data_IF_222945659960
#
_entry.id   IF_222945659960
#
_cell.length_a   1.000
_cell.length_b   1.000
_cell.length_c   1.000
_cell.angle_alpha   90.00
_cell.angle_beta   90.00
_cell.angle_gamma   90.00
#
_symmetry.space_group_name_H-M   'P 1'
#
loop_
_entity.id
_entity.type
_entity.pdbx_description
1 polymer ?
#
# COMPACT_ATOMS: atom_id res chain seq x y z
N UNK A 1 -28.13 -18.55 1.15
CA UNK A 1 -26.87 -18.98 1.31
C UNK A 1 -27.14 -19.62 3.05
N UNK A 2 -27.27 -20.55 3.37
CA UNK A 2 -26.60 -21.61 5.17
C UNK A 2 -25.75 -20.36 5.50
N UNK A 3 -25.73 -19.52 6.10
CA UNK A 3 -24.49 -18.90 6.78
C UNK A 3 -23.67 -19.61 7.93
N UNK A 4 -24.16 -21.00 8.59
CA UNK A 4 -23.75 -21.63 9.14
C UNK A 4 -22.91 -22.97 9.14
N UNK A 5 -23.25 -23.53 7.68
CA UNK A 5 -22.07 -24.20 7.30
C UNK A 5 -20.86 -23.82 7.14
N UNK A 6 -19.64 -24.58 7.91
CA UNK A 6 -18.23 -24.21 8.02
C UNK A 6 -17.70 -24.37 6.37
N UNK A 7 -17.59 -23.56 5.52
CA UNK A 7 -17.09 -24.16 4.44
C UNK A 7 -16.02 -23.91 4.59
N UNK A 8 -15.18 -25.18 4.24
CA UNK A 8 -14.02 -25.95 4.00
C UNK A 8 -12.90 -24.69 3.34
N UNK A 9 -12.00 -24.06 4.52
CA UNK A 9 -11.60 -22.82 4.06
C UNK A 9 -10.38 -23.33 3.02
N UNK A 10 -9.40 -24.05 3.28
CA UNK A 10 -8.48 -23.92 2.08
C UNK A 10 -8.51 -25.87 2.16
N UNK A 11 -8.31 -25.97 0.81
CA UNK A 11 -8.15 -27.30 0.73
C UNK A 11 -9.17 -28.09 -0.30
N UNK A 12 -9.75 -28.09 -0.83
CA UNK A 12 -10.02 -28.49 -2.04
C UNK A 12 -9.22 -28.82 -3.51
N UNK A 13 -8.72 -29.44 -4.01
CA UNK A 13 -7.54 -29.53 -5.00
C UNK A 13 -7.82 -28.22 -5.94
N UNK A 14 -9.14 -27.64 -5.98
CA UNK A 14 -9.43 -26.64 -7.07
C UNK A 14 -9.05 -25.14 -6.61
N UNK A 15 -9.17 -25.04 -5.27
CA UNK A 15 -8.47 -23.71 -4.72
C UNK A 15 -6.81 -23.42 -5.04
N UNK A 16 -6.63 -24.70 -4.08
CA UNK A 16 -4.80 -25.03 -4.67
C UNK A 16 -4.64 -24.81 -6.21
N UNK A 17 -5.39 -25.14 -7.43
CA UNK A 17 -5.17 -25.16 -8.55
C UNK A 17 -4.87 -23.55 -8.81
N UNK A 18 -6.45 -22.92 -8.40
CA UNK A 18 -7.01 -21.52 -8.53
C UNK A 18 -5.96 -20.67 -8.57
N UNK A 19 -5.24 -20.93 -7.20
CA UNK A 19 -3.92 -19.83 -6.63
C UNK A 19 -2.93 -20.13 -7.49
N UNK A 20 -2.60 -21.49 -7.80
CA UNK A 20 -1.19 -21.85 -8.45
C UNK A 20 -1.29 -20.94 -9.76
N UNK A 21 -2.66 -20.97 -10.42
CA UNK A 21 -3.14 -20.12 -11.86
C UNK A 21 -2.99 -18.79 -11.84
N UNK A 22 -3.70 -18.30 -10.60
CA UNK A 22 -3.47 -16.78 -9.94
C UNK A 22 -2.02 -16.52 -10.10
N UNK A 23 -1.19 -16.95 -9.76
CA UNK A 23 -0.05 -16.79 -9.14
C UNK A 23 0.70 -17.01 -10.48
N UNK A 24 0.68 -17.80 -11.27
CA UNK A 24 1.50 -18.04 -12.99
C UNK A 24 1.38 -16.77 -13.64
N UNK A 25 -0.45 -16.63 -13.73
CA UNK A 25 -0.81 -15.69 -14.33
C UNK A 25 -0.16 -14.16 -14.22
N UNK A 26 0.10 -13.60 -12.83
CA UNK A 26 0.37 -12.31 -12.69
C UNK A 26 2.11 -12.62 -12.47
N UNK A 27 2.71 -14.20 -12.44
CA UNK A 27 3.49 -14.14 -12.42
C UNK A 27 4.05 -13.53 -14.30
N UNK A 28 3.40 -14.23 -14.89
CA UNK A 28 3.70 -13.66 -16.37
C UNK A 28 3.46 -12.54 -16.62
N UNK A 29 2.28 -11.80 -16.45
CA UNK A 29 1.81 -10.47 -16.07
C UNK A 29 3.25 -9.32 -16.23
N UNK A 30 3.83 -10.05 -15.01
CA UNK A 30 5.00 -8.78 -14.47
C UNK A 30 6.33 -9.53 -14.64
N UNK A 31 6.10 -10.26 -15.72
CA UNK A 31 7.53 -11.12 -16.18
C UNK A 31 8.37 -9.58 -16.65
N UNK A 32 8.33 -8.94 -17.21
CA UNK A 32 9.14 -7.46 -17.71
C UNK A 32 9.61 -6.98 -16.41
N UNK A 33 9.21 -7.12 -15.58
CA UNK A 33 9.92 -6.37 -14.34
C UNK A 33 11.38 -7.33 -13.81
N UNK A 34 11.06 -8.76 -14.41
CA UNK A 34 11.60 -9.63 -13.96
C UNK A 34 12.63 -9.76 -14.64
N UNK A 35 12.73 -10.03 -15.90
CA UNK A 35 14.02 -9.78 -16.80
C UNK A 35 14.73 -8.52 -17.21
N UNK A 36 14.33 -7.53 -17.10
CA UNK A 36 14.86 -6.16 -16.33
C UNK A 36 15.25 -5.70 -15.28
N UNK A 37 15.49 -6.70 -14.12
CA UNK A 37 16.16 -6.17 -13.23
C UNK A 37 16.42 -5.08 -13.21
N UNK A 38 17.60 -5.13 -13.84
CA UNK A 38 18.70 -3.75 -13.80
C UNK A 38 18.26 -2.69 -14.85
N UNK A 39 17.18 -2.50 -15.40
CA UNK A 39 17.47 -1.74 -16.25
C UNK A 39 15.60 -0.97 -15.93
N UNK A 40 15.85 0.18 -15.47
CA UNK A 40 14.72 1.29 -14.43
C UNK A 40 13.65 1.46 -15.54
N UNK A 41 14.08 1.40 -17.26
CA UNK A 41 13.43 2.03 -18.18
C UNK A 41 12.75 1.70 -19.54
N UNK A 42 13.01 0.27 -19.19
CA UNK A 42 12.22 -0.44 -20.84
C UNK A 42 10.49 -0.01 -21.29
N UNK A 43 9.75 0.44 -19.96
CA UNK A 43 8.64 0.72 -20.55
C UNK A 43 7.97 2.24 -20.79
N UNK A 44 9.18 2.95 -20.58
CA UNK A 44 9.07 5.04 -21.53
C UNK A 44 9.81 5.30 -22.07
N UNK A 45 9.82 5.01 -23.40
CA UNK A 45 10.98 5.43 -24.51
C UNK A 45 10.97 7.04 -24.55
N UNK A 46 10.34 7.63 -24.03
CA UNK A 46 10.17 9.41 -23.82
C UNK A 46 10.93 10.18 -22.52
N UNK A 47 12.08 9.72 -22.55
CA UNK A 47 13.17 11.12 -21.90
C UNK A 47 11.79 12.30 -21.00
N UNK A 48 11.43 11.80 -20.35
CA UNK A 48 10.95 12.80 -18.98
C UNK A 48 10.90 11.88 -17.67
N UNK A 49 11.94 12.75 -16.61
CA UNK A 49 12.18 12.05 -15.40
C UNK A 49 10.77 12.46 -14.42
N UNK A 50 9.75 12.28 -14.58
CA UNK A 50 8.65 12.53 -13.73
C UNK A 50 9.18 11.62 -12.15
N UNK A 51 9.72 10.25 -12.45
CA UNK A 51 9.77 9.59 -11.04
C UNK A 51 11.00 9.55 -10.79
N UNK A 52 11.58 10.03 -11.01
CA UNK A 52 13.54 10.61 -10.39
C UNK A 52 13.44 11.19 -8.74
N UNK A 53 11.96 11.33 -8.37
CA UNK A 53 12.25 12.16 -7.19
C UNK A 53 12.42 11.61 -5.75
N UNK A 54 11.83 9.91 -6.09
CA UNK A 54 12.28 8.93 -5.25
C UNK A 54 13.67 8.30 -5.40
N UNK A 55 14.08 8.15 -6.45
CA UNK A 55 14.97 6.82 -7.02
C UNK A 55 16.29 7.24 -6.29
N UNK A 56 16.77 8.61 -6.38
CA UNK A 56 17.89 9.26 -5.65
C UNK A 56 18.00 9.00 -4.14
N UNK A 57 16.58 9.25 -3.73
CA UNK A 57 16.36 8.80 -2.29
C UNK A 57 16.68 7.27 -1.41
N UNK A 58 16.35 6.40 -2.78
CA UNK A 58 16.47 5.14 -2.27
C UNK A 58 17.63 4.74 -2.89
N UNK A 59 18.48 5.26 -3.47
CA UNK A 59 19.38 4.73 -3.90
C UNK A 59 20.99 5.04 -2.54
N UNK A 60 20.40 6.81 -1.87
CA UNK A 60 21.20 7.08 -0.40
C UNK A 60 21.04 6.28 0.75
N UNK A 61 19.79 5.74 0.83
CA UNK A 61 19.48 4.75 2.00
C UNK A 61 20.45 3.92 1.76
N UNK A 62 20.27 3.20 0.49
CA UNK A 62 20.80 1.75 0.35
C UNK A 62 22.93 2.08 0.74
N UNK A 63 23.12 3.17 0.02
CA UNK A 63 24.55 3.58 -0.06
C UNK A 63 24.59 3.96 1.16
N UNK A 64 24.18 4.68 2.10
CA UNK A 64 24.36 5.14 3.72
C UNK A 64 24.63 3.62 4.63
N UNK A 65 23.50 2.86 4.38
CA UNK A 65 23.93 1.73 5.06
C UNK A 65 24.54 0.43 4.68
N UNK A 66 24.75 0.44 3.33
CA UNK A 66 26.27 -0.43 2.61
C UNK A 66 27.44 -0.01 2.89
N UNK A 67 27.98 1.33 2.21
CA UNK A 67 29.24 1.97 2.71
C UNK A 67 29.25 2.39 4.05
N UNK A 68 28.53 3.30 3.81
CA UNK A 68 28.47 3.62 5.47
C UNK A 68 28.66 3.79 7.06
N UNK A 69 27.55 2.31 6.74
CA UNK A 69 27.21 1.45 7.81
C UNK A 69 26.38 2.14 8.69
N UNK A 70 25.60 3.15 8.18
CA UNK A 70 24.66 4.17 8.90
C UNK A 70 23.22 4.38 8.66
N UNK A 71 22.29 4.11 9.24
CA UNK A 71 20.66 4.05 9.18
C UNK A 71 20.63 5.89 8.92
N UNK A 72 20.32 6.20 7.88
CA UNK A 72 19.99 7.70 7.16
C UNK A 72 18.78 8.78 7.98
N UNK A 73 19.20 9.13 8.60
CA UNK A 73 18.40 9.87 9.39
C UNK A 73 18.22 11.08 8.97
N UNK A 74 19.31 12.02 8.19
CA UNK A 74 19.29 13.04 7.34
C UNK A 74 20.02 12.73 5.99
N UNK A 75 19.24 13.38 4.77
CA UNK A 75 19.73 13.69 3.75
C UNK A 75 20.67 15.42 3.01
N UNK A 76 21.79 15.29 3.54
CA UNK A 76 22.54 16.97 2.98
C UNK A 76 21.82 17.36 1.61
N UNK A 77 22.04 15.92 0.78
CA UNK A 77 21.88 16.86 -0.66
C UNK A 77 20.87 17.17 -1.01
N UNK A 78 19.46 16.85 0.00
CA UNK A 78 18.17 17.45 -0.53
C UNK A 78 17.54 19.25 0.39
N UNK A 79 17.62 19.46 -0.76
CA UNK A 79 17.00 21.36 -0.38
C UNK A 79 17.93 21.44 0.82
N UNK A 80 19.05 21.61 1.18
CA UNK A 80 19.97 21.75 2.29
C UNK A 80 20.08 21.26 3.31
N UNK A 81 19.51 20.04 3.12
CA UNK A 81 19.36 19.06 4.46
C UNK A 81 18.55 19.14 5.36
N UNK A 82 17.27 17.50 4.75
CA UNK A 82 16.24 17.21 5.11
C UNK A 82 16.16 16.02 5.87
N UNK A 83 15.53 15.94 7.07
CA UNK A 83 15.45 14.32 7.94
C UNK A 83 14.36 13.76 6.41
N UNK A 84 15.06 12.50 6.25
CA UNK A 84 14.14 11.74 5.29
C UNK A 84 13.55 11.22 5.79
N UNK A 85 13.46 11.06 7.03
CA UNK A 85 12.38 9.87 8.05
C UNK A 85 10.77 10.60 8.20
N UNK A 86 10.89 12.25 8.33
CA UNK A 86 9.69 13.00 7.80
C UNK A 86 8.97 13.01 6.67
N UNK A 87 9.95 12.50 5.70
CA UNK A 87 9.07 12.68 4.19
C UNK A 87 7.92 12.20 4.42
N UNK A 88 6.90 12.77 3.63
CA UNK A 88 5.78 11.87 3.64
C UNK A 88 5.45 10.68 2.31
N UNK A 89 6.56 11.02 1.82
CA UNK A 89 6.27 9.97 0.44
C UNK A 89 7.26 8.63 0.77
N UNK A 90 8.51 9.14 1.51
CA UNK A 90 9.77 8.21 1.27
C UNK A 90 9.25 7.00 2.45
N UNK A 91 9.24 6.08 2.35
CA UNK A 91 9.08 4.84 3.02
C UNK A 91 9.98 4.04 3.50
N UNK A 92 10.78 4.44 4.37
CA UNK A 92 11.77 3.61 4.84
C UNK A 92 11.90 3.40 5.79
N UNK A 93 10.89 2.91 6.63
CA UNK A 93 10.26 2.14 7.73
C UNK A 93 9.44 0.68 6.74
N UNK A 94 9.27 0.82 5.50
CA UNK A 94 8.55 -0.08 4.83
C UNK A 94 9.28 -1.50 4.80
N UNK A 95 8.85 -2.85 5.22
CA UNK A 95 9.46 -4.06 4.85
C UNK A 95 10.39 -4.01 2.89
N UNK A 96 9.41 -3.02 2.33
CA UNK A 96 10.03 -3.33 0.93
C UNK A 96 11.53 -2.50 0.75
N UNK A 97 11.61 -1.56 1.56
CA UNK A 97 13.12 -0.91 1.67
C UNK A 97 14.37 -2.23 1.72
N UNK A 98 13.98 -3.26 2.31
CA UNK A 98 14.88 -4.97 2.79
C UNK A 98 15.64 -4.67 1.15
N UNK A 99 14.58 -4.94 0.31
CA UNK A 99 14.85 -5.69 -0.88
C UNK A 99 15.36 -4.39 -1.61
N UNK A 100 14.90 -3.03 -1.67
CA UNK A 100 16.15 -2.42 -2.41
C UNK A 100 17.16 -2.15 -1.89
N UNK A 101 17.39 -2.62 -0.25
CA UNK A 101 18.93 -2.44 -0.14
C UNK A 101 19.22 -3.93 -0.54
N UNK A 102 19.09 -5.14 -0.15
CA UNK A 102 19.10 -6.33 -0.86
C UNK A 102 20.26 -6.32 -2.42
N UNK A 103 18.90 -5.95 -2.96
CA UNK A 103 19.33 -6.65 -4.47
C UNK A 103 19.76 -5.03 -5.45
N UNK A 104 19.89 -3.85 -4.44
CA UNK A 104 20.26 -2.45 -4.93
C UNK A 104 18.77 -2.21 -5.33
N UNK A 105 19.25 -0.76 -5.92
CA UNK A 105 17.61 0.30 -5.86
C UNK A 105 17.06 -0.13 -6.92
N UNK A 106 17.39 -0.38 -8.27
CA UNK A 106 16.52 -0.85 -9.49
C UNK A 106 15.83 -2.08 -9.36
N UNK A 107 17.00 -3.55 -8.87
CA UNK A 107 16.31 -4.58 -8.80
C UNK A 107 15.36 -4.62 -7.68
N UNK A 108 15.51 -4.15 -6.57
CA UNK A 108 14.91 -4.25 -5.37
C UNK A 108 13.63 -3.65 -5.25
N UNK A 109 13.43 -2.44 -5.97
CA UNK A 109 12.64 -1.44 -6.09
C UNK A 109 11.24 -2.32 -7.31
N UNK A 110 12.03 -2.84 -8.71
CA UNK A 110 10.85 -3.97 -9.55
C UNK A 110 10.69 -5.35 -9.03
N UNK A 111 11.57 -6.17 -8.09
CA UNK A 111 11.16 -6.81 -6.96
C UNK A 111 10.36 -6.88 -6.40
N UNK A 112 10.38 -5.44 -5.21
CA UNK A 112 9.10 -4.72 -4.50
C UNK A 112 7.85 -5.04 -5.11
N UNK A 113 7.57 -4.19 -6.43
CA UNK A 113 6.35 -4.61 -6.91
C UNK A 113 5.64 -5.44 -7.41
N UNK A 114 6.87 -6.64 -8.45
CA UNK A 114 6.38 -7.74 -8.70
C UNK A 114 5.57 -8.41 -6.82
N UNK A 115 6.26 -8.23 -5.77
CA UNK A 115 6.56 -8.92 -4.96
C UNK A 115 4.33 -8.19 -4.13
N UNK A 116 4.35 -6.75 -4.57
CA UNK A 116 2.73 -6.49 -4.29
C UNK A 116 2.27 -6.93 -5.30
N UNK A 117 2.10 -7.40 -6.69
CA UNK A 117 1.45 -7.51 -7.44
C UNK A 117 0.27 -8.98 -7.02
N UNK A 118 1.29 -9.71 -6.62
CA UNK A 118 1.06 -11.13 -5.95
C UNK A 118 0.06 -10.55 -4.74
N UNK A 119 1.25 -10.18 -4.06
CA UNK A 119 0.66 -9.66 -2.66
C UNK A 119 -1.39 -9.42 -3.08
N UNK A 120 -1.25 -8.37 -4.16
CA UNK A 120 -2.22 -7.67 -4.38
C UNK A 120 -3.47 -8.96 -5.39
N UNK A 121 -3.26 -10.05 -5.97
CA UNK A 121 -4.46 -10.80 -6.41
C UNK A 121 -4.29 -12.04 -5.26
N UNK A 122 -2.88 -12.23 -4.55
CA UNK A 122 -3.97 -13.10 -3.36
C UNK A 122 -4.71 -12.58 -1.96
N UNK A 123 -4.60 -11.18 -1.98
CA UNK A 123 -5.47 -10.55 -1.27
C UNK A 123 -6.66 -10.69 -1.55
N UNK A 124 -6.62 -10.58 -2.66
CA UNK A 124 -8.31 -10.29 -3.58
C UNK A 124 -9.15 -11.45 -3.51
N UNK A 125 -8.14 -12.32 -3.97
CA UNK A 125 -8.89 -13.64 -3.95
C UNK A 125 -9.35 -14.27 -2.86
N UNK A 126 -8.36 -13.95 -1.61
CA UNK A 126 -8.75 -14.36 -0.38
C UNK A 126 -10.06 -13.70 0.27
N UNK A 127 -10.13 -12.09 -0.36
CA UNK A 127 -11.30 -11.96 -0.07
C UNK A 127 -12.36 -11.99 -0.71
N UNK A 128 -12.55 -12.08 -1.35
CA UNK A 128 -13.66 -12.41 -2.48
C UNK A 128 -13.79 -14.55 -1.87
N UNK A 129 -12.92 -15.09 -1.54
CA UNK A 129 -12.78 -16.24 -1.07
C UNK A 129 -13.54 -16.90 -0.20
N UNK A 130 -13.29 -15.94 0.88
CA UNK A 130 -13.67 -16.11 2.51
C UNK A 130 -15.03 -15.38 3.20
N UNK A 131 -14.45 -13.77 2.72
CA UNK A 131 -15.74 -13.28 3.06
C UNK A 131 -16.45 -12.92 2.22
N UNK A 132 -16.52 -12.69 1.50
CA UNK A 132 -17.76 -12.76 0.33
C UNK A 132 -18.39 -14.62 -0.36
N UNK A 133 -17.53 -15.29 -0.42
CA UNK A 133 -17.89 -16.58 -0.29
C UNK A 133 -18.37 -16.74 -1.96
N UNK A 134 -17.66 -16.27 -2.76
CA UNK A 134 -18.28 -16.46 -3.71
C UNK A 134 -17.39 -17.87 -4.59
N UNK A 135 -17.78 -18.37 -6.05
CA UNK A 135 -17.20 -19.30 -6.41
C UNK A 135 -15.74 -19.29 -7.30
N UNK A 136 -15.39 -19.98 -7.07
CA UNK A 136 -13.64 -20.13 -7.45
C UNK A 136 -13.32 -19.47 -8.86
N UNK A 137 -14.01 -19.25 -10.04
CA UNK A 137 -14.37 -18.36 -10.85
C UNK A 137 -14.41 -17.09 -10.93
N UNK A 138 -15.07 -16.49 -9.94
CA UNK A 138 -15.49 -14.87 -9.70
C UNK A 138 -14.10 -14.31 -9.11
N UNK A 139 -13.60 -15.30 -8.08
CA UNK A 139 -12.76 -15.14 -7.20
C UNK A 139 -11.12 -15.15 -8.12
N UNK A 140 -11.03 -16.00 -8.90
CA UNK A 140 -9.40 -15.72 -9.73
C UNK A 140 -10.01 -14.32 -11.08
N UNK A 141 -10.80 -14.05 -11.47
CA UNK A 141 -11.12 -13.21 -12.28
C UNK A 141 -11.27 -12.12 -11.48
N UNK A 142 -11.62 -11.17 -10.62
CA UNK A 142 -11.76 -10.72 -9.87
C UNK A 142 -9.97 -10.89 -9.02
N UNK A 143 -9.69 -11.40 -8.71
CA UNK A 143 -7.86 -11.33 -8.46
C UNK A 143 -7.23 -10.71 -9.43
N UNK A 144 -7.30 -11.02 -10.87
CA UNK A 144 -6.47 -10.92 -11.91
C UNK A 144 -6.72 -9.55 -12.55
N UNK A 145 -8.40 -9.02 -12.48
CA UNK A 145 -8.69 -7.85 -13.10
C UNK A 145 -8.13 -6.59 -11.68
N UNK A 146 -7.98 -7.41 -10.79
CA UNK A 146 -7.54 -6.05 -9.59
C UNK A 146 -5.86 -5.75 -9.67
N UNK A 147 -5.41 -6.91 -9.97
CA UNK A 147 -4.05 -6.78 -9.62
C UNK A 147 -3.19 -6.77 -11.03
N UNK A 148 -3.89 -6.95 -12.31
CA UNK A 148 -3.33 -6.21 -13.70
C UNK A 148 -4.26 -5.25 -13.87
N UNK A 149 -4.76 -4.74 -13.21
CA UNK A 149 -5.35 -3.20 -13.47
C UNK A 149 -4.03 -2.71 -13.79
N UNK A 150 -4.60 -1.40 -15.02
CA UNK A 150 -3.68 -0.83 -15.86
C UNK A 150 -3.32 0.64 -15.08
N UNK A 151 -4.15 0.51 -13.98
CA UNK A 151 -3.95 1.81 -12.82
C UNK A 151 -2.82 1.62 -12.05
N UNK A 152 -2.56 0.38 -11.72
CA UNK A 152 -1.49 0.16 -11.18
C UNK A 152 0.13 0.05 -11.89
N UNK A 153 0.14 -0.66 -13.33
CA UNK A 153 1.14 -0.63 -14.18
C UNK A 153 1.31 1.36 -14.52
N UNK A 154 0.22 2.12 -15.24
CA UNK A 154 0.49 3.53 -14.61
C UNK A 154 1.35 3.94 -13.77
N UNK A 155 0.64 3.24 -11.99
CA UNK A 155 1.65 4.12 -11.53
C UNK A 155 3.11 3.96 -11.45
N UNK A 156 2.98 2.24 -11.72
CA UNK A 156 4.44 1.80 -11.65
C UNK A 156 5.44 2.80 -12.66
N UNK A 157 5.02 3.31 -14.37
CA UNK A 157 5.45 3.58 -14.98
C UNK A 157 5.90 4.64 -14.79
N UNK A 158 4.94 5.59 -14.24
CA UNK A 158 5.53 7.00 -13.53
C UNK A 158 6.06 7.16 -12.19
N UNK A 159 6.92 5.97 -11.70
CA UNK A 159 7.34 5.82 -10.55
C UNK A 159 7.15 6.43 -9.20
N UNK A 160 5.45 6.25 -8.86
CA UNK A 160 4.95 6.35 -7.85
C UNK A 160 4.84 5.51 -7.31
N UNK A 161 6.77 4.91 -6.17
CA UNK A 161 6.84 3.53 -5.97
C UNK A 161 5.69 3.78 -4.28
N UNK A 162 5.31 4.68 -3.92
CA UNK A 162 4.45 4.52 -2.68
C UNK A 162 3.24 4.38 -2.88
N UNK A 163 2.65 3.95 -3.94
CA UNK A 163 1.05 3.58 -4.61
C UNK A 163 1.07 2.06 -4.60
N UNK A 164 1.90 1.41 -4.34
CA UNK A 164 1.77 -0.18 -4.34
C UNK A 164 1.29 -0.78 -3.26
N UNK A 165 1.40 -0.17 -2.31
CA UNK A 165 0.99 -0.81 -0.77
C UNK A 165 -0.61 -0.96 -0.46
N UNK A 166 -1.25 0.18 -1.87
CA UNK A 166 -2.56 -0.06 -2.23
C UNK A 166 -3.14 -1.39 -2.59
N UNK A 167 -2.51 -2.51 -3.55
CA UNK A 167 -3.07 -3.27 -3.50
C UNK A 167 -3.11 -4.33 -2.14
N UNK A 168 -2.49 -4.15 -0.95
CA UNK A 168 -2.96 -4.71 0.32
C UNK A 168 -4.43 -4.40 0.79
N UNK A 169 -5.27 -3.51 0.22
CA UNK A 169 -6.52 -3.01 0.68
C UNK A 169 -7.52 -3.95 0.52
N UNK A 170 -7.39 -5.12 0.02
CA UNK A 170 -8.56 -6.24 -0.21
C UNK A 170 -8.14 -6.65 0.89
N UNK A 171 -6.42 -7.45 1.83
CA UNK A 171 -6.45 -8.12 2.99
C UNK A 171 -6.87 -7.51 3.86
N UNK A 172 -6.45 -5.92 4.00
CA UNK A 172 -6.78 -4.93 5.01
C UNK A 172 -8.43 -4.92 5.55
N UNK A 173 -9.21 -4.70 4.26
CA UNK A 173 -10.83 -5.59 4.13
C UNK A 173 -11.35 -6.89 4.75
N UNK A 174 -10.27 -7.64 4.58
CA UNK A 174 -10.69 -9.28 4.69
C UNK A 174 -10.14 -9.33 6.27
N UNK A 175 -9.02 -9.20 7.16
CA UNK A 175 -9.31 -8.59 8.13
C UNK A 175 -9.94 -8.10 9.40
N UNK A 176 -9.92 -6.65 8.85
CA UNK A 176 -11.29 -5.99 9.51
C UNK A 176 -12.59 -6.41 9.30
N UNK A 177 -12.75 -7.20 8.86
CA UNK A 177 -14.18 -7.66 9.04
C UNK A 177 -14.04 -9.31 9.62
N UNK A 178 -12.57 -9.49 9.91
CA UNK A 178 -12.75 -11.24 10.09
C UNK A 178 -12.46 -10.35 11.89
N UNK A 179 -11.92 -9.36 12.16
CA UNK A 179 -11.72 -9.16 13.24
C UNK A 179 -12.67 -8.49 14.39
N UNK A 180 -13.74 -8.74 14.12
CA UNK A 180 -15.29 -8.06 14.70
C UNK A 180 -15.14 -9.89 15.71
N UNK A 181 -14.84 -11.16 14.80
CA UNK A 181 -15.14 -12.49 15.37
C UNK A 181 -14.03 -12.75 16.13
N UNK A 182 -12.41 -12.24 15.92
CA UNK A 182 -11.41 -13.32 16.40
C UNK A 182 -10.04 -11.63 16.67
N UNK A 183 -10.20 -11.01 17.68
CA UNK A 183 -9.35 -10.00 17.92
C UNK A 183 -7.66 -10.31 17.21
N UNK A 184 -7.28 -11.56 16.85
CA UNK A 184 -5.64 -11.70 16.13
C UNK A 184 -6.06 -10.83 15.15
N UNK A 185 -7.02 -10.99 14.52
CA UNK A 185 -7.22 -10.20 12.84
C UNK A 185 -7.52 -8.47 12.96
N UNK A 186 -7.28 -8.01 14.55
CA UNK A 186 -7.70 -6.81 15.11
C UNK A 186 -6.26 -6.29 14.37
N UNK A 187 -5.20 -7.01 15.24
CA UNK A 187 -3.83 -7.02 15.94
C UNK A 187 -2.92 -6.77 13.40
N UNK A 188 -3.48 -7.77 12.91
CA UNK A 188 -2.95 -7.99 12.13
C UNK A 188 -3.27 -7.25 10.73
N UNK A 189 -5.01 -6.37 10.98
CA UNK A 189 -5.35 -5.49 10.30
C UNK A 189 -5.10 -4.00 10.76
N UNK A 190 -4.76 -3.67 11.76
CA UNK A 190 -3.65 -2.52 12.13
C UNK A 190 -2.02 -2.98 11.28
N UNK A 191 -1.50 -3.83 11.66
CA UNK A 191 -0.14 -3.59 11.23
C UNK A 191 -0.49 -3.41 9.20
N UNK A 192 -1.34 -4.27 8.57
CA UNK A 192 -1.71 -4.07 7.52
C UNK A 192 -2.04 -2.55 6.94
N UNK A 193 -3.11 -1.74 7.87
CA UNK A 193 -3.37 -0.37 7.65
C UNK A 193 -1.97 0.08 7.97
N UNK A 194 -0.97 -0.22 8.91
CA UNK A 194 0.17 0.65 9.12
C UNK A 194 1.52 0.76 8.24
N UNK A 195 1.05 -0.35 7.22
CA UNK A 195 2.31 -0.29 5.78
C UNK A 195 1.35 0.48 4.88
N UNK A 196 0.08 0.77 4.27
CA UNK A 196 -0.58 1.75 3.97
C UNK A 196 -0.35 2.67 4.34
N UNK A 197 -0.12 3.44 5.40
CA UNK A 197 -0.03 4.68 6.09
C UNK A 197 1.09 5.24 5.77
N UNK A 198 2.55 4.18 5.74
CA UNK A 198 3.76 4.91 5.92
C UNK A 198 3.56 5.57 3.95
N UNK A 199 2.93 5.23 2.69
CA UNK A 199 2.56 6.01 2.18
C UNK A 199 1.77 7.71 2.31
N UNK A 200 1.63 7.56 2.89
CA UNK A 200 0.62 9.15 3.80
C UNK A 200 -0.61 9.64 2.33
N UNK A 201 -0.29 9.48 1.58
CA UNK A 201 -1.04 10.16 0.05
C UNK A 201 -2.60 9.67 0.66
N UNK A 202 -2.63 8.05 0.25
CA UNK A 202 -3.68 7.42 0.36
C UNK A 202 -4.66 6.87 2.06
N UNK A 203 -4.12 7.18 2.82
CA UNK A 203 -4.94 7.07 3.97
C UNK A 203 -5.49 8.06 4.21
N UNK A 204 -5.80 8.91 4.28
CA UNK A 204 -7.05 9.95 4.70
C UNK A 204 -8.37 9.27 3.74
N UNK A 205 -8.08 9.30 2.84
CA UNK A 205 -8.92 8.08 1.52
C UNK A 205 -9.41 7.00 1.94
N UNK A 206 -8.36 6.07 2.37
CA UNK A 206 -8.70 4.59 3.24
C UNK A 206 -9.37 4.62 4.59
N UNK A 207 -9.23 5.66 5.36
CA UNK A 207 -9.33 5.61 6.74
C UNK A 207 -10.97 5.91 6.10
N UNK A 208 -11.36 7.41 5.05
CA UNK A 208 -12.43 7.40 4.98
C UNK A 208 -13.62 6.33 4.32
N UNK A 209 -13.11 5.69 3.42
CA UNK A 209 -13.74 4.38 3.14
C UNK A 209 -13.93 3.41 4.18
N UNK A 210 -12.93 2.78 4.95
CA UNK A 210 -13.51 2.16 6.29
C UNK A 210 -14.70 3.02 7.01
N UNK A 211 -14.42 4.29 7.16
CA UNK A 211 -15.43 4.25 8.16
C UNK A 211 -16.89 4.91 7.25
N UNK A 212 -16.99 4.62 5.99
CA UNK A 212 -18.05 4.62 5.10
C UNK A 212 -18.70 3.22 5.31
N UNK A 213 -17.89 2.37 4.80
CA UNK A 213 -17.79 1.03 5.05
C UNK A 213 -18.43 0.71 6.54
N UNK A 214 -18.44 1.01 7.71
CA UNK A 214 -18.73 0.95 8.82
C UNK A 214 -19.96 1.44 8.86
N UNK A 215 -20.27 2.18 8.43
CA UNK A 215 -21.84 3.23 8.60
C UNK A 215 -22.52 2.65 7.85
N UNK A 216 -22.62 1.69 6.81
CA UNK A 216 -23.30 1.03 6.09
C UNK A 216 -23.64 -0.18 6.28
N UNK A 217 -22.28 -1.03 7.14
CA UNK A 217 -22.44 -2.12 7.68
C UNK A 217 -22.95 -2.03 9.02
N UNK A 218 -22.93 -0.85 9.55
CA UNK A 218 -23.73 -1.01 11.24
C UNK A 218 -24.82 -1.10 11.30
N UNK A 219 -25.84 -1.03 10.23
CA UNK A 219 -27.15 -0.95 10.10
C UNK A 219 -27.68 -2.48 9.92
N UNK A 220 -28.20 -3.29 10.44
CA UNK A 220 -28.47 -4.48 10.45
C UNK A 220 -30.38 -4.58 10.48
N UNK A 221 -30.63 -4.62 9.02
CA UNK A 221 -32.40 -5.48 9.12
C UNK A 221 -32.53 -6.48 10.17
N UNK A 222 -33.07 -6.52 11.54
CA UNK A 222 -33.49 -7.62 12.25
C UNK A 222 -34.43 -7.36 12.31
N UNK A 223 -35.95 -8.97 12.58
CA UNK A 223 -37.51 -8.95 13.34
C UNK A 223 -37.88 -7.06 12.39
N UNK A 224 -38.05 -7.03 11.55
CA UNK A 224 -38.45 -5.47 10.65
C UNK A 224 -37.81 -3.96 11.28
N UNK A 225 -36.73 -4.73 12.43
CA UNK A 225 -36.26 -3.01 12.93
C UNK A 225 -34.68 -2.77 12.46
N UNK A 226 -34.38 -1.39 12.14
CA UNK A 226 -33.07 -1.31 12.25
C UNK A 226 -32.09 -1.30 13.34
N UNK A 227 -31.51 -2.28 13.73
CA UNK A 227 -30.61 -2.69 14.71
C UNK A 227 -29.14 -1.93 14.74
N UNK A 228 -28.44 -1.13 15.19
CA UNK A 228 -27.57 -0.48 15.32
C UNK A 228 -26.02 -1.35 16.18
N UNK A 229 -25.37 -2.51 15.57
CA UNK A 229 -24.42 -2.71 15.61
C UNK A 229 -23.16 -2.25 16.25
N UNK A 230 -23.13 -1.61 17.47
CA UNK A 230 -22.36 -1.28 18.32
C UNK A 230 -20.69 -1.44 17.75
N UNK A 231 -20.64 -3.03 17.72
CA UNK A 231 -19.02 -3.77 17.63
C UNK A 231 -18.16 -3.61 17.17
N UNK A 232 -18.63 -2.59 15.05
CA UNK A 232 -18.01 -2.58 14.44
C UNK A 232 -17.26 -1.15 14.39
N UNK A 233 -18.14 -0.36 15.19
CA UNK A 233 -17.64 1.14 15.61
C UNK A 233 -16.24 1.07 16.58
N UNK A 234 -16.22 -0.21 17.71
CA UNK A 234 -15.07 -0.61 18.59
C UNK A 234 -14.26 -1.04 17.36
N UNK A 235 -14.60 -2.18 16.67
CA UNK A 235 -12.92 -2.35 16.09
C UNK A 235 -12.31 -1.72 15.30
N UNK A 236 -13.12 -0.39 14.42
CA UNK A 236 -12.54 0.57 13.54
C UNK A 236 -11.24 1.45 14.80
N UNK A 237 -12.31 1.80 15.75
CA UNK A 237 -11.44 2.68 16.85
C UNK A 237 -10.11 1.81 16.62
N UNK A 238 -10.29 0.37 17.56
CA UNK A 238 -9.52 -0.01 17.81
C UNK A 238 -8.28 -0.27 16.93
N UNK A 239 -8.85 -0.38 15.34
CA UNK A 239 -7.74 -0.36 14.19
C UNK A 239 -6.83 0.62 14.16
N UNK A 240 -8.01 1.61 14.25
CA UNK A 240 -7.15 3.80 14.30
C UNK A 240 -5.98 3.51 15.27
N UNK A 241 -6.06 3.04 16.19
CA UNK A 241 -5.50 3.30 17.80
C UNK A 241 -4.37 2.09 17.34
N UNK A 242 -4.32 0.71 16.71
CA UNK A 242 -3.16 0.15 16.47
C UNK A 242 -2.29 0.59 15.14
N UNK A 243 -3.29 0.90 14.11
CA UNK A 243 -2.48 1.17 13.00
C UNK A 243 -1.28 2.94 13.38
N UNK A 244 -1.80 3.58 14.44
CA UNK A 244 -1.27 4.75 14.85
C UNK A 244 -0.29 4.23 15.84
N UNK A 245 -0.27 3.37 16.48
CA UNK A 245 0.63 2.64 17.46
C UNK A 245 1.56 1.79 16.62
N UNK A 246 1.77 1.16 15.17
CA UNK A 246 2.56 1.28 14.48
C UNK A 246 3.24 1.92 13.50
N UNK A 247 2.32 2.94 12.99
CA UNK A 247 2.70 3.85 11.79
C UNK A 247 3.26 5.19 13.07
N UNK A 248 3.13 5.12 14.24
CA UNK A 248 3.88 6.30 15.11
C UNK A 248 5.13 6.75 14.73
N UNK A 249 6.29 5.71 15.00
CA UNK A 249 7.21 6.03 14.11
C UNK A 249 7.39 7.17 13.41
N UNK A 250 6.53 7.05 12.46
CA UNK A 250 6.54 7.82 10.80
C UNK A 250 5.63 8.44 11.27
N UNK A 251 4.31 8.54 11.77
CA UNK A 251 2.90 9.41 11.81
C UNK A 251 3.45 10.75 12.68
N UNK A 252 4.53 11.04 13.47
CA UNK A 252 4.88 11.89 14.43
C UNK A 252 5.84 12.73 13.85
N UNK A 253 6.68 12.32 13.34
CA UNK A 253 7.94 13.07 12.69
C UNK A 253 7.25 13.66 11.30
N UNK A 254 6.52 13.11 10.41
CA UNK A 254 5.61 13.63 9.37
C UNK A 254 4.70 14.97 9.66
N UNK A 255 4.02 14.61 10.87
CA UNK A 255 3.49 15.52 11.78
C UNK A 255 3.55 17.05 12.02
N UNK A 256 5.18 16.97 12.43
CA UNK A 256 6.47 17.66 13.24
C UNK A 256 6.51 18.73 11.95
N UNK A 257 7.26 18.26 10.78
CA UNK A 257 7.19 18.66 9.70
C UNK A 257 5.77 19.71 8.69
N UNK A 258 4.96 18.91 8.73
CA UNK A 258 3.39 19.73 8.35
C UNK A 258 3.21 20.81 9.12
N UNK A 259 3.40 20.85 10.46
CA UNK A 259 3.21 21.69 11.42
C UNK A 259 4.53 22.98 11.46
N UNK A 260 5.51 22.57 11.04
CA UNK A 260 6.73 23.51 11.12
C UNK A 260 6.67 23.87 9.44
N UNK A 261 6.18 23.69 8.62
CA UNK A 261 5.87 24.19 7.36
C UNK A 261 4.70 25.03 7.22
N UNK A 262 5.11 26.48 7.07
CA UNK A 262 3.97 27.38 7.09
C UNK A 262 3.79 27.84 5.73
N UNK A 263 3.83 26.99 4.60
CA UNK A 263 3.63 27.13 3.49
C UNK A 263 2.04 27.21 3.83
N UNK A 264 1.06 27.96 3.64
CA UNK A 264 -0.48 27.79 2.84
C UNK A 264 -0.27 27.24 1.75
N UNK A 265 -1.19 26.45 1.76
CA UNK A 265 -1.50 25.12 0.71
C UNK A 265 -1.98 25.97 -0.69
N UNK A 266 -1.82 27.33 -0.92
CA UNK A 266 -2.43 28.03 -2.23
C UNK A 266 -1.88 28.99 -2.91
N UNK A 267 -0.73 29.73 -2.23
CA UNK A 267 -0.54 31.03 -1.96
C UNK A 267 0.87 31.32 -3.44
N UNK A 268 1.58 30.31 -3.36
CA UNK A 268 3.03 31.08 -4.31
C UNK A 268 3.71 30.17 -5.40
N UNK A 269 3.34 29.14 -5.96
CA UNK A 269 3.15 29.02 -7.11
C UNK A 269 3.69 29.37 -8.31
N UNK A 270 2.49 31.19 -8.31
CA UNK A 270 2.22 31.72 -9.31
C UNK A 270 3.18 33.12 -9.47
N UNK A 271 4.44 33.14 -8.33
CA UNK A 271 5.39 33.95 -8.14
C UNK A 271 6.83 33.75 -8.37
N UNK A 272 7.32 32.54 -8.86
CA UNK A 272 8.37 32.07 -9.07
C UNK A 272 8.39 31.93 -10.54
N UNK A 273 7.86 32.43 -11.82
CA UNK A 273 7.81 32.68 -12.89
C UNK A 273 8.56 34.36 -13.45
N UNK A 274 7.87 35.45 -12.76
CA UNK A 274 8.30 36.60 -13.12
C UNK A 274 9.38 36.92 -12.38
N UNK A 275 10.59 36.20 -11.82
CA UNK A 275 11.65 36.56 -11.49
C UNK A 275 12.87 36.06 -12.04
N UNK A 276 12.85 34.89 -13.46
CA UNK A 276 13.51 34.40 -14.54
C UNK A 276 13.39 35.74 -15.60
N UNK A 277 12.73 36.48 -15.90
CA UNK A 277 12.75 37.23 -16.95
C UNK A 277 13.72 38.74 -16.60
N UNK A 278 14.19 38.73 -15.50
CA UNK A 278 14.65 40.36 -15.30
C UNK A 278 16.09 40.20 -14.76
N UNK A 279 17.00 38.85 -15.51
CA UNK A 279 18.48 38.85 -15.70
C UNK A 279 18.90 38.56 -17.19
#
# INVERSE_FOLDING_TARGET
>A
MDRNKPYKIFGSGNDLFALILVVFLVGFYALPLLINLNNTFVLSPKNIPSGYGAYPLYMFVAHSIFDFHSFPLWVPILQGGRFIFEHPVINILNPSLFLTVLFGEVAGMNLSWYLFFLMGALSMYYFMRKILRCNIFACVYSALVFAMSGAFSYLFENGVFYAKEVMLLPLALAFFIKARDNRKFLILCGFILSLLVQTALFFPVIMLFLFLFIILYSWKYENMRIVFVKEYFWTFFSVCVLTFLFAAVKILPMLRLLMANNRISGANYAGSIDSANTL
#
